data_IF_981570047622
#
_entry.id   IF_981570047622
#
_cell.length_a   1.000
_cell.length_b   1.000
_cell.length_c   1.000
_cell.angle_alpha   90.00
_cell.angle_beta   90.00
_cell.angle_gamma   90.00
#
_symmetry.space_group_name_H-M   'P 1'
#
loop_
_entity.id
_entity.type
_entity.pdbx_description
1 polymer ?
#
# COMPACT_ATOMS: atom_id res chain seq x y z
N UNK A 1 21.47 -6.74 11.27
CA UNK A 1 19.85 -5.86 11.25
C UNK A 1 18.62 -6.11 10.42
N UNK A 2 17.90 -6.52 10.68
CA UNK A 2 16.77 -6.53 9.67
C UNK A 2 15.76 -6.28 10.37
N UNK A 3 14.91 -5.65 8.95
CA UNK A 3 13.27 -5.16 9.46
C UNK A 3 12.30 -5.98 8.56
N UNK A 4 11.24 -6.32 9.64
CA UNK A 4 10.25 -7.14 9.32
C UNK A 4 9.08 -6.16 9.19
N UNK A 5 8.18 -6.81 8.45
CA UNK A 5 6.71 -5.75 8.13
C UNK A 5 5.70 -6.68 8.59
N UNK A 6 4.80 -6.90 8.81
CA UNK A 6 3.83 -7.64 9.34
C UNK A 6 2.55 -6.80 8.79
N UNK A 7 1.47 -7.23 8.31
CA UNK A 7 0.23 -6.57 8.04
C UNK A 7 -0.87 -6.87 8.85
N UNK A 8 -2.16 -6.42 8.57
CA UNK A 8 -2.94 -6.38 9.55
C UNK A 8 -3.53 -8.16 9.48
N UNK A 9 -3.75 -8.46 8.57
CA UNK A 9 -3.99 -10.08 8.12
C UNK A 9 -3.24 -10.95 9.05
N UNK A 10 -2.14 -10.47 9.47
CA UNK A 10 -0.89 -11.50 10.57
C UNK A 10 -1.35 -11.42 11.80
N UNK A 11 -1.75 -10.47 12.08
CA UNK A 11 -2.24 -10.31 13.62
C UNK A 11 -4.01 -10.11 13.73
N UNK A 12 -4.68 -10.23 12.30
CA UNK A 12 -6.01 -10.42 12.45
C UNK A 12 -6.78 -11.39 14.15
N UNK A 13 -6.33 -12.48 14.19
CA UNK A 13 -6.95 -12.85 15.19
C UNK A 13 -6.02 -13.64 16.12
N UNK A 14 -6.33 -14.28 17.35
CA UNK A 14 -5.78 -14.52 18.29
C UNK A 14 -4.74 -15.31 18.36
N UNK A 15 -4.83 -16.71 17.11
CA UNK A 15 -4.24 -17.19 16.71
C UNK A 15 -2.94 -17.01 16.17
N UNK A 16 -3.41 -16.02 15.12
CA UNK A 16 -2.33 -15.77 13.90
C UNK A 16 -1.09 -14.43 14.73
N UNK A 17 -1.71 -14.13 15.94
CA UNK A 17 -0.91 -13.16 16.56
C UNK A 17 0.77 -14.19 17.29
N UNK A 18 -0.28 -15.10 17.87
CA UNK A 18 0.59 -16.13 18.84
C UNK A 18 1.42 -16.54 17.78
N UNK A 19 1.31 -17.28 16.43
CA UNK A 19 2.26 -17.89 15.69
C UNK A 19 3.34 -16.64 14.94
N UNK A 20 2.83 -15.41 15.20
CA UNK A 20 3.77 -14.42 14.93
C UNK A 20 4.73 -14.14 15.66
N UNK A 21 4.45 -14.12 17.14
CA UNK A 21 5.05 -14.07 18.25
C UNK A 21 6.63 -15.67 18.14
N UNK A 22 5.47 -16.59 18.16
CA UNK A 22 6.70 -17.47 17.63
C UNK A 22 7.70 -17.36 16.24
N UNK A 23 7.12 -16.67 14.90
CA UNK A 23 8.24 -16.48 14.23
C UNK A 23 9.30 -15.41 14.83
N UNK A 24 8.65 -14.37 15.78
CA UNK A 24 9.27 -13.42 15.83
C UNK A 24 10.22 -13.94 16.84
N UNK A 25 10.48 -14.98 17.67
CA UNK A 25 10.96 -15.08 19.01
C UNK A 25 12.36 -16.57 17.88
N UNK A 26 11.99 -16.81 16.84
CA UNK A 26 13.21 -17.53 16.20
C UNK A 26 14.43 -16.09 15.79
N UNK A 27 14.11 -15.59 15.75
CA UNK A 27 15.47 -13.92 15.72
C UNK A 27 15.40 -12.88 17.26
N UNK A 28 15.02 -13.71 18.24
CA UNK A 28 15.36 -12.96 19.72
C UNK A 28 16.86 -12.37 19.91
N UNK A 29 17.51 -13.18 19.23
CA UNK A 29 19.05 -13.38 19.34
C UNK A 29 19.26 -12.35 18.15
N UNK A 30 18.37 -11.35 17.08
CA UNK A 30 19.18 -11.22 16.06
C UNK A 30 18.75 -9.55 16.47
N UNK A 31 19.00 -8.85 16.10
CA UNK A 31 18.40 -7.16 16.05
C UNK A 31 17.52 -6.67 15.06
N UNK A 32 16.29 -6.63 15.35
CA UNK A 32 15.01 -6.64 14.07
C UNK A 32 14.47 -5.96 14.55
N UNK A 33 13.90 -4.65 13.42
CA UNK A 33 13.14 -3.72 13.70
C UNK A 33 11.55 -4.14 13.41
N UNK A 34 10.63 -4.11 13.96
CA UNK A 34 9.80 -4.58 13.54
C UNK A 34 8.09 -3.58 13.39
N UNK A 35 8.00 -3.89 11.80
CA UNK A 35 7.23 -2.53 11.52
C UNK A 35 5.36 -3.31 11.68
N UNK A 36 4.66 -3.01 12.06
CA UNK A 36 3.15 -3.87 12.17
C UNK A 36 2.03 -2.64 11.97
N UNK A 37 0.90 -3.40 11.30
CA UNK A 37 -0.07 -2.35 10.86
C UNK A 37 -0.97 -2.58 11.73
N UNK A 38 -2.33 -1.88 11.68
CA UNK A 38 -3.78 -1.87 12.05
C UNK A 38 -4.04 -3.51 12.03
N UNK A 39 -4.68 -3.80 13.26
CA UNK A 39 -5.25 -5.41 13.02
C UNK A 39 -6.45 -5.20 12.23
N UNK A 40 -6.32 -6.42 11.24
CA UNK A 40 -7.13 -7.10 10.72
C UNK A 40 -8.04 -5.89 10.14
N UNK A 41 -9.11 -5.44 9.51
CA UNK A 41 -9.88 -4.70 8.96
C UNK A 41 -10.58 -3.17 9.89
N UNK A 42 -9.15 -2.99 11.05
CA UNK A 42 -9.43 -2.16 11.54
C UNK A 42 -9.42 -0.78 11.06
N UNK A 43 -8.46 0.06 9.85
CA UNK A 43 -8.53 0.81 9.14
C UNK A 43 -10.15 0.99 8.68
N UNK A 44 -10.80 -0.06 8.34
CA UNK A 44 -12.08 0.18 7.57
C UNK A 44 -13.50 0.30 8.08
N UNK A 45 -12.83 -0.14 9.75
CA UNK A 45 -13.59 -0.06 10.60
C UNK A 45 -13.56 2.03 11.28
N UNK A 46 -12.36 2.09 11.14
CA UNK A 46 -12.38 3.51 11.66
C UNK A 46 -12.76 4.80 10.33
N UNK A 47 -12.28 3.90 9.09
CA UNK A 47 -12.85 5.16 8.37
C UNK A 47 -14.31 5.37 8.77
N UNK A 48 -15.05 4.54 8.77
CA UNK A 48 -16.39 4.54 8.64
C UNK A 48 -16.79 5.65 9.88
N UNK A 49 -16.17 5.72 11.18
CA UNK A 49 -16.31 6.30 12.43
C UNK A 49 -15.91 7.48 11.85
N UNK A 50 -14.69 8.41 10.71
CA UNK A 50 -14.59 9.56 10.30
C UNK A 50 -15.72 9.72 9.81
N UNK A 51 -16.46 9.10 8.53
CA UNK A 51 -17.28 9.29 7.27
C UNK A 51 -18.82 9.78 8.36
N UNK A 52 -18.65 8.90 9.45
CA UNK A 52 -19.90 9.36 10.44
C UNK A 52 -19.74 10.65 11.38
N UNK A 53 -18.27 10.79 11.77
CA UNK A 53 -18.23 11.82 12.69
C UNK A 53 -18.03 12.92 11.67
N UNK A 54 -17.69 13.34 10.12
CA UNK A 54 -17.60 14.38 9.74
C UNK A 54 -19.11 14.83 8.35
N UNK A 55 -19.66 13.52 8.35
CA UNK A 55 -21.13 13.80 8.39
C UNK A 55 -22.48 14.73 9.30
N UNK A 56 -21.91 14.78 10.83
CA UNK A 56 -22.48 15.25 11.87
C UNK A 56 -23.04 14.28 12.75
N UNK A 57 -22.67 12.46 12.46
CA UNK A 57 -23.54 12.05 13.09
C UNK A 57 -22.84 11.43 14.11
N UNK A 58 -22.38 12.14 15.26
CA UNK A 58 -21.53 12.07 16.58
C UNK A 58 -22.30 10.90 16.84
N UNK A 59 -23.53 10.62 17.48
CA UNK A 59 -23.95 9.40 18.41
C UNK A 59 -23.54 8.12 17.67
N UNK A 60 -23.89 8.12 16.54
CA UNK A 60 -23.13 7.02 15.61
C UNK A 60 -21.54 6.79 15.56
N UNK A 61 -20.87 7.61 15.20
CA UNK A 61 -19.56 7.70 15.66
C UNK A 61 -19.18 7.25 16.84
N UNK A 62 -19.27 7.64 17.88
CA UNK A 62 -19.10 7.37 18.89
C UNK A 62 -19.48 5.81 19.24
N UNK A 63 -20.66 5.47 18.85
CA UNK A 63 -21.32 4.01 19.48
C UNK A 63 -20.19 2.94 18.41
N UNK A 64 -19.93 3.37 17.45
CA UNK A 64 -18.96 2.43 16.33
C UNK A 64 -17.29 2.55 16.93
N UNK A 65 -16.91 3.78 17.38
CA UNK A 65 -15.61 3.90 18.29
C UNK A 65 -15.72 2.91 19.69
N UNK A 66 -16.85 2.77 19.96
CA UNK A 66 -16.96 2.33 21.46
C UNK A 66 -17.35 0.52 21.45
N UNK A 67 -17.37 0.34 19.40
CA UNK A 67 -17.65 -1.12 19.71
C UNK A 67 -16.22 -1.56 18.78
N UNK A 68 -15.59 -0.84 18.35
CA UNK A 68 -13.97 -0.90 18.00
C UNK A 68 -13.04 -1.06 19.32
N UNK A 69 -13.15 -0.12 20.37
CA UNK A 69 -12.74 -0.17 21.29
C UNK A 69 -12.65 -1.85 21.64
N UNK A 70 -13.95 -1.99 22.15
CA UNK A 70 -14.24 -3.51 22.81
C UNK A 70 -13.65 -4.37 22.38
N UNK A 71 -13.96 -4.42 21.04
CA UNK A 71 -13.15 -5.37 19.70
C UNK A 71 -11.38 -5.37 20.43
N UNK A 72 -10.67 -4.25 20.54
CA UNK A 72 -9.29 -4.61 20.34
C UNK A 72 -8.84 -4.75 22.40
N UNK A 73 -9.74 -4.20 23.25
CA UNK A 73 -9.81 -4.86 24.41
C UNK A 73 -10.00 -6.42 24.56
N UNK A 74 -11.41 -7.02 24.28
CA UNK A 74 -11.60 -8.43 23.68
C UNK A 74 -9.89 -9.13 23.46
N UNK A 75 -9.69 -8.50 22.22
CA UNK A 75 -8.76 -9.18 21.76
C UNK A 75 -6.91 -9.37 22.17
N UNK A 76 -6.73 -8.47 23.34
CA UNK A 76 -5.98 -8.07 24.13
C UNK A 76 -5.89 -9.06 25.21
N UNK A 77 -7.10 -9.01 26.04
CA UNK A 77 -8.05 -10.28 27.01
C UNK A 77 -8.00 -11.66 26.74
N UNK A 78 -8.02 -12.42 25.58
CA UNK A 78 -7.70 -12.90 24.72
C UNK A 78 -6.56 -13.72 24.33
N UNK A 79 -6.09 -12.53 24.04
CA UNK A 79 -4.42 -12.73 23.40
C UNK A 79 -3.28 -13.42 25.08
N UNK A 80 -3.82 -12.43 25.97
CA UNK A 80 -2.84 -12.19 27.14
C UNK A 80 -3.24 -12.86 28.50
N UNK A 81 -4.34 -12.91 28.90
CA UNK A 81 -5.39 -13.36 29.59
C UNK A 81 -5.78 -12.49 30.19
N UNK A 82 -4.61 -11.92 30.98
CA UNK A 82 -4.62 -11.15 31.97
C UNK A 82 -3.73 -9.97 31.14
N UNK A 83 -4.15 -8.85 31.24
CA UNK A 83 -4.14 -7.56 30.72
C UNK A 83 -2.86 -6.90 31.95
N UNK A 84 -1.67 -6.15 31.84
CA UNK A 84 -1.08 -5.67 32.85
C UNK A 84 -1.83 -3.88 33.15
N UNK A 85 -1.49 -3.41 34.19
CA UNK A 85 -1.89 -1.82 34.02
C UNK A 85 -1.61 -1.29 33.58
N UNK A 86 0.12 -0.88 33.13
CA UNK A 86 0.34 -0.49 32.22
C UNK A 86 -0.06 -0.20 30.58
N UNK A 87 -0.49 -1.83 30.35
CA UNK A 87 -1.47 -2.03 28.92
C UNK A 87 -2.57 -1.55 29.02
N UNK A 88 -3.42 -1.68 29.90
CA UNK A 88 -4.77 -0.80 30.00
C UNK A 88 -4.73 0.87 30.38
N UNK A 89 -3.95 1.30 30.89
CA UNK A 89 -3.52 2.43 31.03
C UNK A 89 -3.63 3.26 29.40
N UNK A 90 -2.05 2.31 28.93
CA UNK A 90 -2.04 2.83 27.47
C UNK A 90 -3.15 2.43 26.37
N UNK A 91 -3.76 1.48 26.50
CA UNK A 91 -5.18 1.44 25.67
C UNK A 91 -5.88 2.92 25.68
N UNK A 92 -6.60 3.20 27.13
CA UNK A 92 -7.02 4.08 27.33
C UNK A 92 -6.91 5.28 27.17
N UNK A 93 -5.39 5.76 27.23
CA UNK A 93 -4.72 7.15 26.56
C UNK A 93 -5.13 7.03 25.29
N UNK A 94 -4.58 5.99 24.34
CA UNK A 94 -5.19 6.27 23.23
C UNK A 94 -6.22 6.55 22.63
N UNK A 95 -7.03 5.71 23.03
CA UNK A 95 -9.07 5.62 23.10
C UNK A 95 -9.04 6.94 23.24
N UNK A 96 -8.64 7.55 24.01
CA UNK A 96 -8.89 8.82 24.46
C UNK A 96 -8.60 10.09 23.38
N UNK A 97 -7.36 9.82 22.70
CA UNK A 97 -7.02 10.64 22.10
C UNK A 97 -8.34 11.02 20.37
N UNK A 98 -8.96 9.54 20.35
CA UNK A 98 -10.41 9.57 19.42
C UNK A 98 -11.22 10.18 20.17
N UNK A 99 -12.12 9.88 21.41
CA UNK A 99 -12.97 10.17 22.10
C UNK A 99 -12.74 12.26 21.95
N UNK A 100 -11.37 12.49 22.18
CA UNK A 100 -11.34 14.11 22.37
C UNK A 100 -11.40 14.91 20.63
N UNK A 101 -11.07 13.77 19.51
CA UNK A 101 -11.27 14.38 18.68
C UNK A 101 -12.65 14.62 17.65
N UNK A 102 -13.31 12.91 18.37
CA UNK A 102 -15.33 13.17 18.47
C UNK A 102 -15.62 14.19 19.02
N UNK A 103 -15.24 14.60 19.70
CA UNK A 103 -16.10 15.72 20.51
C UNK A 103 -15.60 17.19 20.42
N UNK A 104 -14.74 17.23 19.25
CA UNK A 104 -14.60 18.90 18.39
C UNK A 104 -15.31 18.96 18.01
N UNK A 105 -14.84 20.52 17.63
CA UNK A 105 -16.04 21.49 16.46
C UNK A 105 -15.76 21.20 15.06
N UNK A 106 -16.40 20.64 13.69
CA UNK A 106 -15.58 20.19 12.88
C UNK A 106 -15.21 21.84 12.10
N UNK A 107 -13.94 22.05 12.53
CA UNK A 107 -13.36 23.47 11.69
C UNK A 107 -12.17 22.93 10.75
N UNK A 108 -11.85 21.83 10.58
CA UNK A 108 -10.94 21.00 10.32
C UNK A 108 -11.60 20.94 8.55
N UNK A 109 -10.75 20.57 7.67
CA UNK A 109 -10.94 19.31 6.61
C UNK A 109 -11.29 17.76 6.71
N UNK A 110 -11.76 17.10 6.44
CA UNK A 110 -12.04 15.76 6.41
C UNK A 110 -10.67 15.21 6.37
N UNK A 111 -9.47 15.64 5.41
CA UNK A 111 -8.21 14.67 5.60
C UNK A 111 -7.57 14.60 7.25
N UNK A 112 -8.04 15.68 7.87
CA UNK A 112 -6.83 15.92 9.25
C UNK A 112 -8.00 15.14 9.70
N UNK A 113 -9.69 15.00 10.00
CA UNK A 113 -9.84 13.94 11.07
C UNK A 113 -9.33 12.93 10.57
N UNK A 114 -9.44 12.69 9.60
CA UNK A 114 -8.83 11.32 9.01
C UNK A 114 -7.89 10.79 9.53
N UNK A 115 -6.85 11.43 9.57
CA UNK A 115 -5.60 10.76 10.13
C UNK A 115 -5.77 10.53 11.71
N UNK A 116 -6.00 11.68 11.95
CA UNK A 116 -6.30 12.02 13.53
C UNK A 116 -7.02 10.27 14.25
N UNK A 117 -8.08 10.16 13.96
CA UNK A 117 -8.82 9.13 14.06
C UNK A 117 -8.45 7.71 13.41
N UNK A 118 -7.55 7.46 12.00
CA UNK A 118 -7.18 6.19 11.99
C UNK A 118 -6.41 5.46 12.00
N UNK A 119 -5.10 6.70 12.39
CA UNK A 119 -4.05 6.71 13.33
C UNK A 119 -3.72 5.93 14.52
N UNK A 120 -5.23 5.39 15.01
CA UNK A 120 -5.07 4.98 16.33
C UNK A 120 -4.50 3.37 16.36
N UNK A 121 -5.79 2.35 14.74
CA UNK A 121 -5.48 1.43 14.61
C UNK A 121 -3.99 0.84 14.96
N UNK A 122 -3.10 1.70 14.54
CA UNK A 122 -1.89 0.82 14.51
C UNK A 122 -0.99 1.37 15.75
N UNK A 123 -1.10 2.00 16.57
CA UNK A 123 -0.84 2.39 18.05
C UNK A 123 -1.83 1.68 18.88
N UNK A 124 -3.05 1.02 18.70
CA UNK A 124 -3.41 0.22 19.75
C UNK A 124 -3.01 -1.57 19.01
N UNK A 125 -2.45 -1.96 17.52
CA UNK A 125 -2.48 -3.16 17.82
C UNK A 125 -0.83 -3.60 18.14
N UNK A 126 0.31 -2.51 17.94
CA UNK A 126 1.64 -2.63 18.24
C UNK A 126 1.64 -2.39 19.62
N UNK A 127 1.30 -1.71 19.92
CA UNK A 127 1.07 -1.37 22.00
C UNK A 127 0.40 -3.55 22.54
N UNK A 128 -0.70 -4.17 21.83
CA UNK A 128 -1.05 -5.13 23.02
C UNK A 128 0.04 -6.43 22.59
N UNK A 129 0.68 -5.86 20.25
CA UNK A 129 1.66 -7.40 20.35
C UNK A 129 2.70 -7.04 21.08
N UNK A 130 3.42 -5.79 21.85
CA UNK A 130 4.41 -5.84 22.28
C UNK A 130 4.49 -6.24 23.95
N UNK A 131 3.09 -5.97 24.58
CA UNK A 131 2.77 -6.00 25.83
C UNK A 131 2.89 -7.87 25.38
N UNK A 132 2.27 -8.73 24.53
CA UNK A 132 2.38 -9.36 24.24
C UNK A 132 3.63 -10.76 24.66
N UNK A 133 4.03 -10.38 23.25
CA UNK A 133 5.98 -10.55 23.46
C UNK A 133 6.61 -10.40 24.92
N UNK A 134 6.76 -9.28 25.12
CA UNK A 134 6.79 -9.01 26.76
C UNK A 134 6.50 -10.69 27.59
N UNK A 135 5.48 -10.42 27.97
CA UNK A 135 4.76 -11.57 28.85
C UNK A 135 4.91 -13.26 28.31
N UNK A 136 4.97 -13.69 27.57
CA UNK A 136 5.67 -14.43 26.84
C UNK A 136 7.19 -14.41 27.10
N UNK A 137 7.80 -13.46 27.72
CA UNK A 137 9.49 -13.81 27.89
C UNK A 137 10.34 -13.35 26.93
N UNK A 138 9.79 -12.74 25.36
CA UNK A 138 10.39 -12.57 24.26
C UNK A 138 10.72 -10.84 23.99
N UNK A 139 11.74 -10.36 25.21
CA UNK A 139 11.87 -9.03 25.01
C UNK A 139 11.81 -7.81 24.03
N UNK A 140 10.84 -7.07 24.08
CA UNK A 140 10.73 -6.13 22.79
C UNK A 140 10.52 -4.70 23.27
N UNK A 141 11.15 -3.62 22.81
CA UNK A 141 10.87 -2.28 23.30
C UNK A 141 9.69 -1.91 21.89
N UNK A 142 8.76 -1.27 23.08
CA UNK A 142 7.98 -0.44 21.77
C UNK A 142 7.82 0.99 21.69
N UNK A 143 7.73 1.55 20.32
CA UNK A 143 8.31 3.20 20.64
C UNK A 143 6.80 3.30 19.56
N UNK A 144 6.68 4.53 19.68
CA UNK A 144 5.63 5.50 19.05
C UNK A 144 6.16 6.13 17.84
N UNK A 145 6.09 5.57 16.57
CA UNK A 145 6.82 5.82 15.35
C UNK A 145 6.24 7.89 15.15
N UNK A 146 5.20 8.16 15.94
CA UNK A 146 5.13 9.60 16.03
C UNK A 146 6.12 10.43 16.09
N UNK A 147 6.45 10.10 17.11
CA UNK A 147 8.37 10.90 17.67
C UNK A 147 9.20 10.44 16.66
N UNK A 148 9.24 9.69 15.94
CA UNK A 148 10.30 9.63 14.76
C UNK A 148 9.64 9.85 13.22
N UNK A 149 8.82 9.53 12.65
CA UNK A 149 8.46 9.79 11.49
C UNK A 149 7.93 11.16 11.27
N UNK A 150 8.35 12.17 11.00
CA UNK A 150 8.37 13.61 11.08
C UNK A 150 7.73 13.61 9.62
N UNK A 151 6.87 14.60 9.31
CA UNK A 151 6.41 14.76 7.63
C UNK A 151 5.88 15.82 7.67
N UNK A 152 5.21 16.27 6.42
CA UNK A 152 4.24 17.42 6.15
C UNK A 152 2.85 17.22 6.63
N UNK A 153 2.16 18.35 6.63
CA UNK A 153 0.80 17.95 6.87
C UNK A 153 -0.34 18.17 5.77
N UNK A 154 0.36 17.27 4.54
CA UNK A 154 -0.40 16.91 3.27
C UNK A 154 -1.06 15.28 3.87
N UNK A 155 -2.47 15.80 4.43
CA UNK A 155 -3.03 14.39 5.35
C UNK A 155 -3.28 13.04 4.23
N UNK A 156 -3.37 12.21 4.78
CA UNK A 156 -3.70 10.70 3.88
C UNK A 156 -2.55 10.35 2.96
N UNK A 157 -1.94 11.54 2.63
CA UNK A 157 -0.58 11.20 2.15
C UNK A 157 0.35 11.97 1.82
N UNK A 158 1.14 11.96 3.41
CA UNK A 158 2.22 12.65 3.74
C UNK A 158 3.82 12.12 3.36
N UNK A 159 3.72 13.76 3.08
CA UNK A 159 5.72 13.65 2.58
C UNK A 159 6.33 13.48 3.84
N UNK A 160 7.24 12.34 3.65
CA UNK A 160 8.24 12.71 5.04
C UNK A 160 9.42 13.13 4.72
N UNK A 161 9.86 14.52 5.99
CA UNK A 161 10.52 15.15 6.59
C UNK A 161 12.19 14.37 6.72
N UNK A 162 12.65 13.88 5.29
CA UNK A 162 13.72 13.18 5.16
C UNK A 162 14.58 13.20 6.60
N UNK A 163 15.41 14.43 6.57
CA UNK A 163 16.57 15.03 7.63
C UNK A 163 16.31 14.64 8.90
N UNK A 164 14.88 15.14 9.11
CA UNK A 164 14.55 15.12 10.61
C UNK A 164 14.26 13.72 10.62
N UNK A 165 13.58 12.77 10.07
CA UNK A 165 12.98 11.52 10.43
C UNK A 165 14.46 10.71 10.59
N UNK A 166 15.61 10.90 9.26
CA UNK A 166 16.49 10.15 9.91
C UNK A 166 17.49 10.56 10.84
N UNK A 167 17.57 11.78 12.02
CA UNK A 167 18.15 12.37 12.78
C UNK A 167 17.44 11.44 14.25
N UNK A 168 15.96 11.62 14.01
CA UNK A 168 15.63 10.95 15.29
C UNK A 168 15.06 9.17 15.06
N UNK A 169 15.67 8.88 14.51
CA UNK A 169 15.23 7.73 13.71
C UNK A 169 16.72 6.66 14.74
N UNK A 170 17.58 6.96 13.98
CA UNK A 170 18.83 6.93 13.94
C UNK A 170 18.71 6.89 15.47
N UNK A 171 18.93 8.34 16.42
CA UNK A 171 19.25 8.43 17.50
C UNK A 171 18.29 7.29 18.62
N UNK A 172 16.76 7.29 18.07
CA UNK A 172 16.10 6.36 18.98
C UNK A 172 16.40 4.91 18.98
N UNK A 173 16.02 4.29 17.75
CA UNK A 173 16.78 3.18 17.29
C UNK A 173 17.88 2.61 17.69
N UNK A 174 19.07 3.39 17.73
CA UNK A 174 21.00 3.31 18.35
C UNK A 174 20.66 2.69 19.98
N UNK A 175 19.62 3.28 20.53
CA UNK A 175 19.75 3.90 21.86
C UNK A 175 18.67 2.61 22.29
N UNK A 176 17.65 2.09 21.36
CA UNK A 176 16.45 1.25 21.76
C UNK A 176 17.61 -0.37 21.57
N UNK A 177 18.06 -0.47 20.42
CA UNK A 177 19.03 -1.40 19.96
C UNK A 177 20.42 -1.89 20.80
N UNK A 178 20.50 -0.71 21.27
CA UNK A 178 21.68 -1.03 22.96
C UNK A 178 21.14 -2.20 23.91
N UNK A 179 19.55 -2.20 24.25
CA UNK A 179 18.97 -2.58 25.66
C UNK A 179 18.38 -4.07 24.73
N UNK A 180 17.30 -3.57 24.09
CA UNK A 180 16.92 -4.54 23.07
C UNK A 180 17.09 -5.56 21.24
N UNK A 181 17.07 -6.22 20.98
CA UNK A 181 17.04 -7.07 20.19
C UNK A 181 16.14 -6.87 19.17
N UNK A 182 14.43 -6.57 19.67
CA UNK A 182 13.49 -6.44 19.23
C UNK A 182 13.01 -5.59 19.67
N UNK A 183 12.65 -4.65 18.38
CA UNK A 183 11.97 -3.16 18.35
C UNK A 183 10.78 -3.56 17.71
N UNK A 184 9.45 -2.97 17.99
CA UNK A 184 8.15 -2.65 17.45
C UNK A 184 7.70 -1.22 17.40
N UNK A 185 7.34 -0.99 16.12
CA UNK A 185 6.77 0.44 16.33
C UNK A 185 5.98 0.16 14.87
N UNK A 186 4.43 1.19 14.46
CA UNK A 186 4.21 1.60 13.73
C UNK A 186 4.08 1.76 12.28
N UNK A 187 3.42 0.98 11.52
CA UNK A 187 3.88 1.68 9.88
C UNK A 187 2.89 2.43 9.98
N UNK A 188 2.38 2.97 8.20
CA UNK A 188 1.56 3.61 7.75
C UNK A 188 1.47 5.27 8.97
N UNK A 189 2.06 5.36 9.62
CA UNK A 189 1.46 6.96 10.45
C UNK A 189 2.89 7.30 11.08
N UNK A 190 2.67 8.61 10.80
CA UNK A 190 3.87 9.69 11.13
C UNK A 190 2.99 10.93 11.84
N UNK A 191 3.93 12.14 12.75
CA UNK A 191 3.42 13.18 12.59
C UNK A 191 4.32 14.12 12.04
N UNK A 192 3.55 15.51 12.11
CA UNK A 192 3.45 17.06 11.58
C UNK A 192 5.00 17.34 13.03
N UNK A 193 5.48 18.61 12.57
CA UNK A 193 6.11 19.42 13.23
C UNK A 193 5.18 19.73 14.44
N UNK A 194 4.10 20.00 14.40
CA UNK A 194 2.84 20.52 15.74
C UNK A 194 2.51 19.04 16.63
N UNK A 195 3.06 17.81 16.26
CA UNK A 195 2.49 16.78 16.86
C UNK A 195 0.74 16.14 16.55
N UNK A 196 0.71 16.62 15.06
CA UNK A 196 -0.82 16.16 14.77
C UNK A 196 -0.39 14.73 13.74
N UNK A 197 -1.21 13.71 13.60
CA UNK A 197 -1.06 12.31 13.32
C UNK A 197 -1.36 12.26 12.05
N UNK A 198 -0.32 11.82 11.21
CA UNK A 198 -0.71 11.45 9.63
C UNK A 198 -0.77 10.48 9.49
N UNK A 199 -1.36 10.20 7.94
CA UNK A 199 -1.70 9.05 7.29
C UNK A 199 -0.33 9.13 5.92
N UNK A 200 0.41 7.56 5.43
CA UNK A 200 1.53 8.02 4.28
C UNK A 200 0.58 7.85 3.58
N UNK A 201 -0.34 7.49 3.52
CA UNK A 201 -1.65 6.74 1.95
C UNK A 201 -0.95 5.30 1.60
N UNK A 202 -1.51 4.86 0.66
CA UNK A 202 -1.83 3.38 0.23
C UNK A 202 -0.31 2.79 0.47
N UNK A 203 -0.08 1.69 0.81
CA UNK A 203 0.88 0.48 1.44
C UNK A 203 1.62 1.35 2.60
N UNK A 204 1.14 2.30 3.22
CA UNK A 204 2.33 2.75 4.33
C UNK A 204 3.24 2.76 4.99
N UNK A 205 2.67 1.12 5.66
CA UNK A 205 3.25 0.40 6.40
C UNK A 205 4.42 -0.09 5.72
N UNK A 206 4.31 -0.85 4.45
CA UNK A 206 5.48 -1.37 3.76
C UNK A 206 6.34 -0.44 3.68
N UNK A 207 5.79 1.29 3.05
CA UNK A 207 6.70 2.11 2.71
C UNK A 207 7.44 2.47 3.92
N UNK A 208 6.93 3.07 5.12
CA UNK A 208 7.58 2.91 6.44
C UNK A 208 8.46 2.00 6.60
N UNK A 209 8.72 0.85 6.77
CA UNK A 209 9.40 -0.52 6.51
C UNK A 209 10.60 -0.32 5.87
N UNK A 210 10.43 0.33 4.55
CA UNK A 210 11.54 0.59 3.77
C UNK A 210 12.05 2.41 4.36
N UNK A 211 11.36 3.24 4.63
CA UNK A 211 12.29 4.26 4.93
C UNK A 211 12.92 3.94 6.38
N UNK A 212 12.38 3.32 7.15
CA UNK A 212 13.77 2.84 8.41
C UNK A 212 14.80 1.96 7.83
N UNK A 213 14.53 1.09 7.26
CA UNK A 213 15.45 -0.04 6.60
C UNK A 213 16.78 1.04 5.72
N UNK A 214 16.35 2.31 5.14
CA UNK A 214 16.93 2.61 4.76
C UNK A 214 17.62 3.93 5.06
N UNK A 215 17.42 4.25 6.19
CA UNK A 215 17.79 5.21 7.32
C UNK A 215 18.93 4.30 8.34
N UNK A 216 18.50 3.23 8.63
CA UNK A 216 19.29 2.52 9.37
C UNK A 216 20.32 1.73 8.97
N UNK A 217 20.41 1.41 7.59
CA UNK A 217 21.14 0.59 6.93
C UNK A 217 21.60 -0.54 7.04
N UNK A 218 20.25 -1.14 7.01
CA UNK A 218 19.90 -2.74 6.97
C UNK A 218 20.67 -4.12 5.96
N UNK A 219 20.41 -4.92 6.56
CA UNK A 219 21.17 -6.14 5.59
C UNK A 219 19.90 -6.77 4.85
N UNK A 220 18.52 -6.40 5.31
CA UNK A 220 17.70 -6.99 4.27
C UNK A 220 16.03 -5.95 5.02
N UNK A 221 15.34 -6.59 4.50
CA UNK A 221 13.58 -6.26 4.55
C UNK A 221 12.75 -7.45 4.28
N UNK A 222 12.03 -8.06 5.11
CA UNK A 222 10.84 -8.40 4.83
C UNK A 222 9.61 -8.57 5.03
N UNK A 223 8.44 -8.63 3.86
CA UNK A 223 7.71 -7.96 4.29
C UNK A 223 6.50 -9.37 4.34
N UNK A 224 5.98 -10.23 5.87
CA UNK A 224 4.96 -10.92 5.67
C UNK A 224 3.93 -10.72 5.41
N UNK A 225 3.56 -11.98 4.31
CA UNK A 225 2.03 -11.76 3.41
C UNK A 225 1.17 -12.87 4.07
N UNK A 226 0.06 -13.14 3.30
CA UNK A 226 -0.68 -14.55 3.63
C UNK A 226 -0.50 -15.21 2.26
N UNK A 227 0.56 -15.04 1.61
CA UNK A 227 0.84 -15.60 0.39
C UNK A 227 1.71 -16.08 0.10
N UNK A 228 2.23 -17.14 -0.39
CA UNK A 228 3.22 -17.79 -0.25
C UNK A 228 4.50 -17.02 -1.30
N UNK A 229 4.36 -16.34 -2.21
CA UNK A 229 5.24 -16.19 -2.72
C UNK A 229 4.59 -14.45 -3.70
N UNK A 230 5.20 -13.90 -4.14
CA UNK A 230 4.80 -12.86 -5.87
C UNK A 230 4.45 -14.07 -6.54
N UNK A 231 3.39 -13.88 -7.27
CA UNK A 231 2.98 -15.17 -8.20
C UNK A 231 3.14 -13.89 -9.94
N UNK A 232 3.26 -14.65 -10.90
CA UNK A 232 3.13 -14.31 -12.09
C UNK A 232 1.94 -13.67 -12.51
N UNK A 233 0.80 -13.74 -12.35
CA UNK A 233 -0.19 -13.25 -12.26
C UNK A 233 -1.08 -13.34 -11.09
N UNK A 234 -2.80 -12.19 -11.00
CA UNK A 234 -3.56 -12.81 -9.83
C UNK A 234 -4.13 -14.32 -9.40
N UNK A 235 -3.84 -15.02 -8.79
CA UNK A 235 -4.81 -15.82 -8.95
C UNK A 235 -5.96 -16.25 -8.85
N UNK A 236 -6.99 -15.17 -8.67
CA UNK A 236 -8.20 -14.92 -8.67
C UNK A 236 -8.66 -14.82 -10.23
N UNK A 237 -7.84 -14.30 -10.84
CA UNK A 237 -7.94 -14.34 -12.35
C UNK A 237 -7.40 -15.11 -13.23
N UNK A 238 -6.28 -15.97 -13.10
CA UNK A 238 -5.88 -16.72 -13.84
C UNK A 238 -5.34 -18.04 -12.86
N UNK A 239 -5.89 -19.22 -13.12
CA UNK A 239 -5.75 -20.48 -12.21
C UNK A 239 -4.38 -21.19 -12.47
N UNK A 240 -4.05 -20.75 -13.43
CA UNK A 240 -2.76 -21.81 -13.39
C UNK A 240 -1.47 -20.91 -13.19
N UNK A 241 -1.13 -19.58 -12.16
CA UNK A 241 -0.06 -18.90 -11.34
C UNK A 241 0.83 -19.70 -10.93
N UNK A 242 2.49 -19.36 -11.09
CA UNK A 242 3.22 -19.86 -11.24
C UNK A 242 4.13 -18.72 -10.65
N UNK A 243 4.96 -19.30 -9.16
CA UNK A 243 5.94 -18.48 -8.02
C UNK A 243 6.88 -17.73 -8.93
N UNK A 244 7.25 -16.94 -8.28
CA UNK A 244 8.61 -16.06 -9.12
C UNK A 244 9.27 -15.83 -7.75
N UNK A 245 10.55 -16.60 -7.92
CA UNK A 245 11.46 -17.20 -6.71
C UNK A 245 12.38 -15.66 -6.92
N UNK A 246 12.71 -15.47 -8.05
CA UNK A 246 13.67 -14.17 -7.87
C UNK A 246 13.44 -13.08 -8.59
N UNK A 247 13.40 -12.03 -8.77
CA UNK A 247 13.18 -10.80 -9.10
C UNK A 247 13.90 -9.57 -9.02
N UNK A 248 13.87 -8.40 -10.03
CA UNK A 248 14.15 -7.24 -9.90
C UNK A 248 13.43 -6.14 -9.30
N UNK A 249 14.20 -5.36 -8.70
CA UNK A 249 13.20 -3.86 -8.25
C UNK A 249 12.92 -3.19 -9.49
N UNK A 250 13.56 -3.31 -10.66
CA UNK A 250 12.83 -2.82 -11.99
C UNK A 250 12.05 -3.65 -12.49
N UNK A 251 11.36 -4.60 -12.69
CA UNK A 251 10.66 -5.78 -13.06
C UNK A 251 9.29 -5.57 -12.10
N UNK A 252 9.83 -5.60 -10.57
CA UNK A 252 8.21 -5.26 -9.64
C UNK A 252 7.71 -3.57 -10.11
N UNK A 253 8.89 -2.93 -10.11
CA UNK A 253 8.08 -1.47 -10.76
C UNK A 253 7.46 -1.58 -11.99
N UNK A 254 7.73 -1.98 -12.68
CA UNK A 254 6.91 -1.92 -14.07
C UNK A 254 5.35 -2.87 -13.75
N UNK A 255 5.51 -4.05 -13.02
CA UNK A 255 4.48 -4.69 -12.80
C UNK A 255 3.33 -4.34 -11.86
N UNK A 256 3.85 -3.14 -11.06
CA UNK A 256 3.04 -2.28 -10.71
C UNK A 256 2.64 -1.11 -11.12
N UNK A 257 3.29 -0.69 -12.31
CA UNK A 257 2.63 0.43 -13.45
C UNK A 257 2.23 -0.25 -13.64
N UNK A 258 1.79 -1.41 -14.35
CA UNK A 258 0.62 -1.96 -15.24
C UNK A 258 -0.72 -2.31 -14.43
N UNK A 259 -0.06 -2.31 -13.04
CA UNK A 259 -1.38 -2.68 -12.50
C UNK A 259 -1.09 -3.69 -11.31
N UNK A 260 -0.32 -4.79 -11.39
CA UNK A 260 0.00 -5.69 -10.45
C UNK A 260 -0.27 -5.00 -8.70
N UNK A 261 -0.80 -5.63 -7.84
CA UNK A 261 -0.75 -6.10 -6.69
C UNK A 261 0.14 -6.58 -6.14
N UNK A 262 1.24 -5.39 -6.16
CA UNK A 262 2.61 -7.05 -5.71
C UNK A 262 3.06 -5.88 -4.49
N UNK A 263 4.00 -4.63 -4.96
CA UNK A 263 4.79 -3.56 -3.89
C UNK A 263 4.63 -2.49 -4.24
N UNK A 264 4.30 -1.28 -3.74
CA UNK A 264 4.28 -0.33 -4.22
C UNK A 264 5.69 0.61 -4.53
N UNK A 265 5.81 0.89 -5.44
CA UNK A 265 6.97 1.93 -6.28
C UNK A 265 7.54 2.78 -4.93
N UNK A 266 6.72 3.33 -3.94
CA UNK A 266 6.94 3.86 -3.19
C UNK A 266 7.93 3.45 -2.17
N UNK A 267 7.76 1.48 -1.79
CA UNK A 267 8.44 1.04 -0.90
C UNK A 267 9.90 1.32 -1.84
N UNK A 268 9.62 0.89 -2.89
CA UNK A 268 10.69 0.27 -3.52
C UNK A 268 12.15 1.15 -3.79
N UNK A 269 12.10 1.86 -3.62
CA UNK A 269 12.54 3.55 -4.01
C UNK A 269 13.97 3.68 -3.11
N UNK A 270 13.17 3.21 -1.74
CA UNK A 270 14.46 3.63 -0.58
C UNK A 270 15.07 2.67 -0.22
N UNK A 271 14.65 1.35 -0.50
CA UNK A 271 15.68 0.06 -1.04
C UNK A 271 16.74 -0.13 -2.09
N UNK A 272 15.82 0.56 -3.33
CA UNK A 272 16.81 0.23 -4.36
C UNK A 272 17.98 1.35 -3.94
N UNK A 273 17.58 2.42 -3.85
CA UNK A 273 18.83 3.60 -3.30
C UNK A 273 20.14 3.35 -2.74
N UNK A 274 19.85 1.90 -1.55
CA UNK A 274 21.16 1.75 -1.03
C UNK A 274 21.42 0.00 -1.10
N UNK A 275 20.54 -0.50 -2.41
CA UNK A 275 20.52 -2.22 -2.21
C UNK A 275 20.53 -2.82 -1.52
N UNK A 276 19.03 -2.61 -0.91
CA UNK A 276 18.97 -3.30 -0.03
C UNK A 276 17.58 -4.53 -0.24
N UNK A 277 18.30 -5.60 0.00
CA UNK A 277 17.38 -6.61 -0.56
C UNK A 277 15.80 -6.83 0.30
N UNK A 278 15.04 -7.33 -0.74
CA UNK A 278 13.57 -6.89 0.23
C UNK A 278 13.27 -8.95 -0.01
N UNK A 279 12.63 -9.10 0.75
CA UNK A 279 12.09 -10.24 1.03
C UNK A 279 10.59 -10.38 1.08
N UNK A 280 9.49 -11.28 -0.19
CA UNK A 280 8.31 -11.31 0.40
C UNK A 280 8.24 -12.35 0.85
N UNK A 281 7.46 -13.12 1.85
CA UNK A 281 7.35 -14.52 2.33
C UNK A 281 6.24 -14.74 3.19
N UNK A 282 5.59 -15.63 3.23
CA UNK A 282 4.46 -15.99 3.67
C UNK A 282 4.62 -16.19 5.49
N UNK A 283 3.96 -15.79 5.71
CA UNK A 283 3.66 -16.03 7.57
C UNK A 283 3.08 -17.48 7.69
N UNK A 284 1.89 -17.66 7.34
CA UNK A 284 1.47 -19.06 7.62
C UNK A 284 2.67 -19.87 7.26
N UNK A 285 3.31 -19.82 6.48
CA UNK A 285 4.43 -21.06 6.42
C UNK A 285 5.94 -20.48 6.44
N UNK A 286 6.74 -20.42 7.22
CA UNK A 286 7.75 -19.62 7.37
C UNK A 286 9.13 -20.47 6.63
N UNK A 287 8.95 -21.75 6.51
CA UNK A 287 9.31 -22.42 5.43
C UNK A 287 9.61 -22.84 3.84
N UNK A 288 8.69 -21.62 3.82
CA UNK A 288 8.83 -21.38 2.10
C UNK A 288 9.31 -20.18 1.86
N UNK A 289 10.29 -20.29 0.75
CA UNK A 289 11.25 -19.32 0.54
C UNK A 289 10.72 -18.18 0.21
N UNK A 290 9.90 -17.64 -0.38
CA UNK A 290 9.07 -16.48 -0.75
C UNK A 290 9.87 -16.35 -1.91
N UNK A 291 9.95 -14.59 -1.90
CA UNK A 291 10.64 -14.05 -3.52
C UNK A 291 11.31 -13.26 -2.71
N UNK A 292 12.48 -13.12 -3.39
CA UNK A 292 13.11 -12.34 -3.46
C UNK A 292 13.76 -10.73 -4.17
N UNK A 293 13.61 -9.53 -3.77
CA UNK A 293 13.66 -8.68 -4.91
C UNK A 293 14.73 -7.84 -4.78
N UNK A 294 15.63 -7.96 -5.37
CA UNK A 294 16.83 -6.97 -5.43
C UNK A 294 17.18 -6.75 -6.83
N UNK A 295 18.51 -6.05 -6.96
CA UNK A 295 19.47 -5.67 -8.19
C UNK A 295 20.23 -6.77 -8.28
N UNK A 296 20.58 -6.97 -9.58
CA UNK A 296 21.38 -7.95 -10.04
C UNK A 296 21.83 -7.83 -11.45
N UNK A 297 22.56 -8.04 -11.54
CA UNK A 297 23.28 -8.02 -13.32
C UNK A 297 23.31 -9.24 -14.00
N UNK A 298 22.84 -10.19 -12.94
CA UNK A 298 22.41 -11.87 -13.78
C UNK A 298 21.04 -11.77 -14.36
N UNK A 299 21.33 -12.10 -15.82
CA UNK A 299 19.86 -12.17 -16.47
C UNK A 299 18.84 -13.60 -15.52
N UNK A 300 17.76 -12.91 -15.12
CA UNK A 300 16.65 -13.74 -14.61
C UNK A 300 15.92 -14.32 -15.94
N UNK A 301 15.62 -15.51 -15.74
CA UNK A 301 14.50 -16.19 -16.59
C UNK A 301 13.18 -15.68 -16.00
N UNK A 302 12.31 -15.02 -16.37
CA UNK A 302 11.28 -14.72 -15.76
C UNK A 302 9.86 -15.32 -16.55
N UNK A 303 9.12 -15.73 -15.88
CA UNK A 303 7.39 -16.67 -16.48
C UNK A 303 7.01 -15.62 -17.08
N UNK A 304 5.89 -15.55 -18.32
CA UNK A 304 4.98 -14.76 -18.31
C UNK A 304 4.42 -14.17 -17.40
N UNK A 305 4.29 -12.57 -17.39
CA UNK A 305 3.63 -12.07 -16.02
C UNK A 305 2.68 -11.52 -16.75
N UNK A 306 1.63 -11.76 -16.04
CA UNK A 306 0.05 -11.50 -16.61
C UNK A 306 -0.49 -10.00 -15.61
N UNK A 307 -0.89 -9.30 -16.48
CA UNK A 307 -1.87 -8.24 -15.40
C UNK A 307 -2.79 -7.99 -16.46
N UNK A 308 -4.40 -8.09 -15.72
CA UNK A 308 -5.50 -7.84 -16.05
C UNK A 308 -6.49 -6.70 -15.25
N UNK A 309 -6.37 -5.47 -16.34
CA UNK A 309 -7.40 -4.64 -15.82
C UNK A 309 -8.55 -4.46 -16.20
N UNK A 310 -9.79 -4.85 -15.52
CA UNK A 310 -11.03 -4.57 -15.73
C UNK A 310 -11.72 -3.60 -15.68
N UNK A 311 -13.08 -2.82 -16.14
CA UNK A 311 -13.99 -1.87 -16.36
C UNK A 311 -12.87 -0.63 -17.08
N UNK A 312 -12.46 -0.85 -18.45
CA UNK A 312 -11.65 -0.01 -18.74
C UNK A 312 -12.51 0.42 -20.09
N UNK A 313 -12.18 1.83 -20.58
CA UNK A 313 -12.73 2.60 -21.39
C UNK A 313 -11.97 3.10 -22.34
N UNK A 314 -11.77 2.65 -23.59
CA UNK A 314 -11.00 2.90 -24.55
C UNK A 314 -11.93 4.20 -25.18
N UNK A 315 -10.92 5.55 -25.17
CA UNK A 315 -11.30 6.68 -25.36
C UNK A 315 -10.55 7.38 -26.74
N UNK A 316 -11.53 7.09 -28.14
CA UNK A 316 -10.86 7.80 -29.83
C UNK A 316 -11.59 9.28 -29.54
N UNK A 317 -10.13 10.59 -29.38
CA UNK A 317 -10.21 12.16 -29.35
C UNK A 317 -10.11 12.11 -30.92
N UNK A 318 -10.96 12.73 -31.95
CA UNK A 318 -10.38 13.40 -33.25
C UNK A 318 -10.72 14.77 -33.48
N UNK A 319 -9.96 15.15 -34.04
CA UNK A 319 -10.12 16.87 -35.02
C UNK A 319 -11.68 16.73 -35.70
N UNK A 320 -12.20 18.04 -35.86
CA UNK A 320 -13.02 17.48 -35.85
C UNK A 320 -13.49 17.89 -37.80
N UNK A 321 -12.33 18.56 -38.06
CA UNK A 321 -11.92 19.06 -39.27
C UNK A 321 -10.86 18.42 -40.13
N UNK A 322 -10.57 17.20 -39.50
CA UNK A 322 -9.64 16.08 -39.89
C UNK A 322 -8.11 17.21 -40.54
N UNK A 323 -7.84 18.04 -39.32
CA UNK A 323 -6.69 18.47 -39.61
C UNK A 323 -5.93 17.31 -38.58
N UNK A 324 -4.45 17.76 -38.55
CA UNK A 324 -3.57 16.66 -38.09
C UNK A 324 -3.53 17.37 -36.32
N UNK A 325 -3.53 16.09 -35.47
CA UNK A 325 -3.24 16.37 -34.15
C UNK A 325 -2.07 16.80 -34.04
N UNK A 326 -1.71 18.35 -34.02
CA UNK A 326 -0.33 18.89 -33.03
C UNK A 326 -0.30 18.46 -31.89
N UNK A 327 1.52 18.88 -31.43
CA UNK A 327 1.53 18.67 -29.94
C UNK A 327 0.77 19.47 -29.16
N UNK A 328 0.60 21.04 -29.51
CA UNK A 328 -1.04 21.80 -29.06
C UNK A 328 -1.58 20.76 -28.64
N UNK A 329 -2.82 20.11 -29.49
CA UNK A 329 -3.72 19.39 -29.27
C UNK A 329 -3.46 18.29 -28.10
N UNK A 330 -2.22 17.73 -28.22
CA UNK A 330 -1.47 16.55 -27.11
C UNK A 330 -1.53 17.22 -25.92
N UNK A 331 -1.00 18.46 -25.86
CA UNK A 331 -0.91 19.28 -25.00
C UNK A 331 -2.41 19.55 -24.02
N UNK A 332 -3.56 20.12 -24.65
CA UNK A 332 -4.47 20.04 -24.46
C UNK A 332 -5.34 19.08 -23.81
N UNK A 333 -5.19 18.10 -25.06
CA UNK A 333 -5.87 17.33 -23.85
C UNK A 333 -5.34 16.59 -22.73
N UNK A 334 -3.84 16.26 -22.84
CA UNK A 334 -3.46 16.19 -21.59
C UNK A 334 -3.92 16.47 -20.48
N UNK A 335 -3.95 17.83 -20.61
CA UNK A 335 -4.19 18.84 -19.47
C UNK A 335 -5.67 18.90 -18.73
N UNK A 336 -6.51 18.37 -19.78
CA UNK A 336 -8.05 17.95 -19.54
C UNK A 336 -8.01 16.88 -19.04
N UNK A 337 -7.30 15.99 -18.43
CA UNK A 337 -6.96 14.67 -18.56
C UNK A 337 -6.55 15.02 -16.87
N UNK A 338 -5.51 15.37 -16.69
CA UNK A 338 -5.06 16.17 -15.52
C UNK A 338 -5.80 17.14 -14.55
N UNK A 339 -7.00 17.81 -15.18
CA UNK A 339 -7.49 18.59 -14.54
C UNK A 339 -8.85 17.75 -13.79
N UNK A 340 -9.32 16.48 -14.74
CA UNK A 340 -9.90 15.86 -14.05
C UNK A 340 -9.70 14.40 -13.32
N UNK A 341 -8.24 14.73 -12.87
CA UNK A 341 -7.43 13.56 -12.32
C UNK A 341 -7.35 12.11 -12.97
N UNK A 342 -7.77 12.04 -13.96
CA UNK A 342 -7.63 10.73 -14.50
C UNK A 342 -6.81 10.51 -15.42
N UNK A 343 -6.37 8.92 -14.78
CA UNK A 343 -5.00 8.45 -15.30
C UNK A 343 -5.01 7.42 -17.02
N UNK A 344 -4.21 7.81 -17.64
CA UNK A 344 -4.13 7.20 -18.98
C UNK A 344 -3.48 5.54 -18.78
N UNK A 345 -3.54 4.99 -18.72
CA UNK A 345 -3.24 3.69 -19.01
C UNK A 345 -2.31 2.67 -20.23
N UNK A 346 -3.03 3.70 -21.33
CA UNK A 346 -2.66 3.25 -22.72
C UNK A 346 -2.83 4.26 -23.99
N UNK A 347 -1.42 5.00 -24.78
CA UNK A 347 -2.04 5.57 -25.64
C UNK A 347 -1.59 5.19 -27.06
N UNK A 348 -2.40 5.43 -27.87
CA UNK A 348 -1.63 5.84 -29.52
C UNK A 348 -2.32 7.08 -30.41
N UNK A 349 -1.06 7.62 -31.04
CA UNK A 349 -1.29 8.65 -31.36
C UNK A 349 -1.55 8.21 -33.16
N UNK A 350 -2.36 9.13 -33.94
CA UNK A 350 -2.50 8.58 -35.43
C UNK A 350 -2.48 10.34 -35.90
N UNK A 351 -2.62 10.40 -37.04
CA UNK A 351 -2.79 11.66 -37.81
C UNK A 351 -3.87 12.24 -37.35
N UNK A 352 -5.14 12.32 -37.14
CA UNK A 352 -6.28 13.05 -36.94
C UNK A 352 -6.85 12.49 -35.58
N UNK A 353 -6.31 11.43 -34.89
CA UNK A 353 -6.85 11.16 -33.70
C UNK A 353 -5.87 10.64 -32.32
N UNK A 354 -6.38 11.07 -31.44
CA UNK A 354 -5.70 10.28 -29.93
C UNK A 354 -6.29 9.28 -29.66
N UNK A 355 -5.82 8.10 -29.10
CA UNK A 355 -6.58 6.98 -28.17
C UNK A 355 -5.86 6.81 -27.57
N UNK A 356 -7.17 6.53 -25.74
CA UNK A 356 -6.49 6.68 -24.71
C UNK A 356 -7.34 5.59 -23.69
N UNK A 357 -6.61 4.30 -23.31
CA UNK A 357 -7.10 3.41 -22.72
C UNK A 357 -7.31 3.85 -20.79
N UNK A 358 -8.24 3.89 -20.55
CA UNK A 358 -8.40 4.73 -19.05
C UNK A 358 -9.39 3.41 -18.49
N UNK A 359 -8.96 4.09 -16.46
CA UNK A 359 -9.67 3.24 -15.85
C UNK A 359 -11.28 3.72 -15.75
N UNK A 360 -12.22 3.02 -15.89
CA UNK A 360 -13.47 3.99 -15.51
C UNK A 360 -13.89 4.39 -14.30
N UNK A 361 -14.14 6.11 -14.21
CA UNK A 361 -14.63 6.45 -12.88
C UNK A 361 -15.58 7.22 -13.34
N UNK A 362 -17.07 6.88 -13.44
CA UNK A 362 -18.12 7.61 -13.91
C UNK A 362 -18.05 9.03 -14.05
N UNK A 363 -18.17 9.72 -12.79
CA UNK A 363 -18.33 11.34 -12.23
C UNK A 363 -16.75 11.63 -13.35
N UNK A 364 -16.16 11.38 -13.23
CA UNK A 364 -14.73 12.06 -13.68
C UNK A 364 -14.93 12.06 -15.01
N UNK A 365 -15.22 10.90 -15.57
CA UNK A 365 -15.43 10.79 -17.06
C UNK A 365 -16.22 11.36 -17.62
N UNK A 366 -17.14 11.67 -17.01
CA UNK A 366 -18.63 12.29 -17.90
C UNK A 366 -17.91 13.87 -17.91
N UNK A 367 -17.31 14.72 -16.80
CA UNK A 367 -17.08 15.54 -16.80
C UNK A 367 -15.75 15.82 -17.71
N UNK A 368 -14.78 14.81 -17.88
CA UNK A 368 -14.06 14.76 -19.51
C UNK A 368 -14.01 14.86 -20.19
N UNK A 369 -15.28 13.96 -20.75
CA UNK A 369 -16.07 14.11 -22.07
C UNK A 369 -16.64 15.40 -22.43
N UNK A 370 -17.45 16.07 -21.36
CA UNK A 370 -18.25 17.17 -21.88
C UNK A 370 -16.70 18.30 -22.22
N UNK A 371 -15.72 18.18 -21.58
CA UNK A 371 -14.58 19.18 -22.02
C UNK A 371 -14.00 18.70 -23.22
N UNK A 372 -14.10 17.48 -23.59
CA UNK A 372 -12.95 17.04 -24.92
C UNK A 372 -14.48 17.64 -26.05
N UNK A 373 -15.70 17.09 -26.02
CA UNK A 373 -16.41 17.41 -26.79
C UNK A 373 -16.61 18.61 -27.35
N UNK A 374 -16.22 19.58 -26.41
CA UNK A 374 -15.87 21.09 -26.96
C UNK A 374 -15.21 21.41 -28.12
N UNK A 375 -14.08 20.81 -28.52
CA UNK A 375 -13.67 21.02 -29.66
C UNK A 375 -13.25 20.27 -30.17
N UNK A 376 -13.37 18.43 -30.13
CA UNK A 376 -12.89 17.35 -30.62
C UNK A 376 -14.69 16.44 -30.97
N UNK A 377 -14.25 15.57 -31.95
CA UNK A 377 -15.23 14.00 -31.98
C UNK A 377 -14.60 13.39 -30.93
N UNK A 378 -15.72 12.76 -29.95
CA UNK A 378 -15.04 11.98 -29.12
C UNK A 378 -15.96 10.85 -29.32
N UNK A 379 -15.18 9.09 -29.68
CA UNK A 379 -16.02 7.99 -29.58
C UNK A 379 -15.70 7.07 -28.33
N UNK A 380 -15.83 6.52 -27.83
CA UNK A 380 -16.01 5.27 -26.97
C UNK A 380 -16.22 4.02 -26.72
N UNK A 381 -15.39 3.56 -26.32
CA UNK A 381 -15.94 1.60 -26.14
C UNK A 381 -15.87 1.71 -24.38
N UNK A 382 -16.94 1.08 -24.09
CA UNK A 382 -16.59 0.60 -22.50
C UNK A 382 -17.10 -0.94 -21.76
N UNK A 383 -16.83 -1.15 -21.03
CA UNK A 383 -16.38 -2.10 -20.38
C UNK A 383 -15.44 -3.49 -20.61
N UNK A 384 -14.67 -3.17 -21.12
CA UNK A 384 -13.17 -3.33 -21.96
C UNK A 384 -12.18 -4.01 -20.90
N UNK A 385 -11.61 -4.75 -21.43
CA UNK A 385 -10.48 -5.03 -20.17
C UNK A 385 -9.41 -4.50 -21.03
N UNK A 386 -8.05 -4.33 -20.56
CA UNK A 386 -6.27 -4.04 -20.51
C UNK A 386 -5.37 -4.95 -19.77
N UNK A 387 -5.17 -6.23 -20.61
CA UNK A 387 -4.80 -7.20 -20.94
C UNK A 387 -3.10 -6.70 -20.95
N UNK A 388 -1.95 -6.62 -19.71
CA UNK A 388 -0.73 -6.35 -20.58
C UNK A 388 -0.45 -7.98 -19.44
N UNK A 389 0.76 -8.60 -20.61
CA UNK A 389 1.95 -9.85 -20.22
C UNK A 389 3.16 -9.37 -20.74
N UNK A 390 3.93 -9.08 -19.61
CA UNK A 390 5.11 -9.09 -19.86
C UNK A 390 6.13 -10.18 -19.72
N UNK A 391 7.19 -10.42 -20.65
CA UNK A 391 8.09 -11.65 -21.08
C UNK A 391 7.19 -12.60 -21.53
N UNK A 392 6.31 -12.36 -22.27
CA UNK A 392 5.17 -12.68 -23.64
C UNK A 392 5.50 -13.89 -24.24
N UNK A 393 5.07 -15.15 -24.29
CA UNK A 393 5.21 -16.20 -25.06
C UNK A 393 4.16 -16.13 -26.32
N UNK A 394 4.21 -17.21 -27.21
CA UNK A 394 3.29 -17.08 -28.20
C UNK A 394 2.54 -17.57 -28.02
N UNK A 395 2.65 -19.11 -27.23
CA UNK A 395 1.24 -19.68 -26.63
C UNK A 395 0.39 -19.32 -25.71
N UNK A 396 1.06 -18.05 -24.71
CA UNK A 396 0.39 -17.78 -23.61
C UNK A 396 -0.48 -16.85 -24.20
N UNK A 397 -0.10 -15.96 -25.41
CA UNK A 397 -1.01 -15.08 -25.98
C UNK A 397 -2.40 -15.94 -26.48
N UNK A 398 -1.89 -16.90 -27.43
CA UNK A 398 -3.09 -17.59 -28.48
C UNK A 398 -4.15 -18.71 -27.16
N UNK A 399 -3.48 -19.00 -26.16
CA UNK A 399 -4.42 -19.55 -25.29
C UNK A 399 -5.73 -18.42 -24.48
N UNK A 400 -4.94 -16.99 -24.05
CA UNK A 400 -5.49 -15.67 -23.18
C UNK A 400 -6.43 -15.28 -23.91
N UNK A 401 -6.06 -15.03 -25.72
CA UNK A 401 -6.57 -14.60 -26.11
C UNK A 401 -7.90 -15.06 -26.94
N UNK A 402 -7.95 -15.97 -27.10
CA UNK A 402 -8.68 -17.46 -27.97
C UNK A 402 -10.18 -17.17 -28.44
N UNK A 403 -10.39 -16.07 -27.32
CA UNK A 403 -11.99 -15.73 -27.45
C UNK A 403 -11.98 -14.23 -26.94
N UNK A 404 -11.23 -13.61 -27.77
CA UNK A 404 -11.04 -11.80 -27.20
C UNK A 404 -11.02 -11.15 -28.71
N UNK A 405 -11.74 -9.99 -28.76
CA UNK A 405 -11.56 -8.93 -29.56
C UNK A 405 -10.40 -8.00 -29.02
N UNK A 406 -9.61 -8.01 -30.16
CA UNK A 406 -8.38 -7.07 -29.88
C UNK A 406 -8.94 -5.53 -30.29
N UNK A 407 -9.03 -4.42 -29.80
CA UNK A 407 -9.71 -3.43 -30.39
C UNK A 407 -7.92 -2.48 -30.33
N UNK A 408 -7.14 -2.51 -29.41
CA UNK A 408 -5.67 -1.63 -29.66
C UNK A 408 -4.43 -2.52 -28.83
N UNK A 409 -3.54 -2.74 -29.62
CA UNK A 409 -2.32 -3.46 -29.67
C UNK A 409 -1.24 -2.69 -28.93
N UNK A 410 -0.38 -2.28 -28.49
CA UNK A 410 1.30 -2.52 -28.21
C UNK A 410 1.96 -3.51 -28.25
N UNK A 411 2.81 -3.48 -28.80
CA UNK A 411 4.00 -4.45 -28.42
C UNK A 411 5.57 -3.70 -28.80
N UNK A 412 6.35 -4.54 -27.16
CA UNK A 412 7.72 -3.87 -27.39
C UNK A 412 8.19 -5.29 -27.32
N UNK A 413 9.76 -4.94 -27.23
CA UNK A 413 10.62 -6.89 -26.90
C UNK A 413 10.17 -7.51 -26.14
N UNK A 414 9.42 -6.65 -24.97
CA UNK A 414 9.59 -8.12 -23.43
C UNK A 414 7.40 -7.74 -22.70
N UNK A 415 6.97 -6.62 -23.93
CA UNK A 415 5.50 -6.31 -23.09
C UNK A 415 4.61 -6.84 -24.48
N UNK A 416 3.00 -6.88 -23.88
CA UNK A 416 2.37 -6.54 -25.05
C UNK A 416 1.27 -6.27 -24.63
N UNK A 417 0.26 -5.02 -24.20
CA UNK A 417 -0.44 -4.44 -24.19
C UNK A 417 -1.93 -4.44 -24.93
N UNK A 418 -2.70 -4.94 -24.79
CA UNK A 418 -4.05 -5.18 -25.51
C UNK A 418 -5.33 -5.12 -24.55
N UNK A 419 -6.28 -4.06 -25.18
CA UNK A 419 -7.07 -3.69 -25.47
C UNK A 419 -7.86 -4.64 -25.91
N UNK A 420 -8.65 -5.27 -24.85
CA UNK A 420 -9.90 -6.45 -25.59
C UNK A 420 -11.40 -6.61 -24.27
N UNK A 421 -12.34 -6.78 -25.89
CA UNK A 421 -13.78 -6.88 -25.13
C UNK A 421 -13.69 -8.43 -25.34
#
# INVERSE_FOLDING_TARGET
>A
MKVFKFGGASIETVERARYIAELINDYRDEKVLIVISAKGKTTNALEKIVDAFYAHNISEAQQLFAALEADHQLYADQLLGKRSDALSNKLTELCTEVEWVLSEQHDRPYAYYYDQIVSIGELLSTSIMAAYLNQIGIAAEWIDVRDIMKTDDTYRDANIQWNKTESLAKTVFEKAFKQYNLVITQGYIGSTDDNTSVTLGREGSDYSAAVFANILDVESVTIWKDVPSLLNADPKLFPNTVPIEEITFHEVIEMAYYGAQVIHPKTIKPLQNKDIPLYVKCFLDKNLKGTLIHNTTKAIQYPPIMVLKTNQILLQVNTRDYSFITEDNLSKIYTLFHACKIKINMIQNAAISFVACIDSNPERFDELLAALEKEYDVKRNEHLFLFTVRHYTQNILDEELRNRSILLEQKTRQTIQMVVQ
#
